data_IF_596871804194
#
_entry.id   IF_596871804194
#
_cell.length_a   1.000
_cell.length_b   1.000
_cell.length_c   1.000
_cell.angle_alpha   90.00
_cell.angle_beta   90.00
_cell.angle_gamma   90.00
#
_symmetry.space_group_name_H-M   'P 1'
#
loop_
_entity.id
_entity.type
_entity.pdbx_description
1 polymer ?
#
# COMPACT_ATOMS: atom_id res chain seq x y z
N UNK A 1 -41.70 -8.24 1.40
CA UNK A 1 -41.05 -9.59 1.08
C UNK A 1 -39.61 -9.06 1.55
N UNK A 2 -39.24 -10.10 3.08
CA UNK A 2 -38.34 -9.74 3.10
C UNK A 2 -37.20 -10.49 2.57
N UNK A 3 -36.00 -9.59 1.85
CA UNK A 3 -34.62 -9.78 1.18
C UNK A 3 -33.89 -10.88 1.76
N UNK A 4 -33.69 -12.32 1.43
CA UNK A 4 -32.81 -12.92 2.05
C UNK A 4 -31.44 -12.18 1.59
N UNK A 5 -30.87 -11.40 2.17
CA UNK A 5 -29.10 -10.92 2.22
C UNK A 5 -28.63 -12.73 2.69
N UNK A 6 -27.75 -13.35 1.91
CA UNK A 6 -27.02 -14.28 1.85
C UNK A 6 -25.62 -13.94 1.80
N UNK A 7 -24.61 -13.68 2.58
CA UNK A 7 -23.80 -13.32 2.39
C UNK A 7 -22.34 -14.86 2.45
N UNK A 8 -21.35 -14.25 1.45
CA UNK A 8 -20.11 -15.57 1.46
C UNK A 8 -19.78 -16.58 2.74
N UNK A 9 -19.98 -15.97 3.90
CA UNK A 9 -19.57 -16.32 5.28
C UNK A 9 -21.17 -17.30 5.27
N UNK A 10 -21.81 -16.87 5.13
CA UNK A 10 -23.25 -17.73 5.66
C UNK A 10 -23.57 -19.04 4.34
N UNK A 11 -23.35 -19.39 3.31
CA UNK A 11 -23.31 -20.13 2.52
C UNK A 11 -21.96 -20.98 2.65
N UNK A 12 -20.71 -20.28 3.53
CA UNK A 12 -19.59 -21.18 4.18
C UNK A 12 -19.80 -22.08 5.35
N UNK A 13 -20.41 -21.57 5.90
CA UNK A 13 -21.26 -22.02 7.26
C UNK A 13 -21.93 -22.96 7.44
N UNK A 14 -23.01 -23.33 6.15
CA UNK A 14 -23.96 -23.70 5.70
C UNK A 14 -23.38 -25.11 4.95
N UNK A 15 -22.52 -24.84 3.94
CA UNK A 15 -21.55 -25.61 3.84
C UNK A 15 -21.05 -26.68 4.57
N UNK A 16 -20.18 -26.18 6.09
CA UNK A 16 -19.73 -26.85 6.98
C UNK A 16 -20.65 -27.84 8.01
N UNK A 17 -21.64 -27.06 8.06
CA UNK A 17 -22.96 -27.29 8.60
C UNK A 17 -23.05 -28.88 8.49
N UNK A 18 -23.72 -28.94 7.22
CA UNK A 18 -23.86 -29.92 6.25
C UNK A 18 -23.02 -31.14 6.00
N UNK A 19 -22.05 -30.86 6.13
CA UNK A 19 -20.94 -31.68 6.29
C UNK A 19 -20.50 -32.44 7.70
N UNK A 20 -20.68 -31.75 8.42
CA UNK A 20 -21.15 -32.46 10.06
C UNK A 20 -22.38 -33.01 10.59
N UNK A 21 -23.45 -32.97 9.78
CA UNK A 21 -24.27 -34.16 9.41
C UNK A 21 -23.86 -35.04 9.06
N UNK A 22 -23.04 -35.35 8.17
CA UNK A 22 -22.51 -36.22 7.57
C UNK A 22 -22.47 -36.44 6.07
N UNK A 23 -23.35 -35.21 5.59
CA UNK A 23 -23.61 -35.25 4.02
C UNK A 23 -21.77 -35.98 3.07
N UNK A 24 -21.99 -36.10 1.93
CA UNK A 24 -20.81 -36.63 1.16
C UNK A 24 -20.56 -35.58 0.97
N UNK A 25 -19.25 -35.41 0.89
CA UNK A 25 -18.15 -34.70 0.01
C UNK A 25 -18.42 -34.17 -1.16
N UNK A 26 -18.75 -34.80 -1.98
CA UNK A 26 -18.76 -35.12 -3.46
C UNK A 26 -19.81 -34.36 -3.98
N UNK A 27 -21.17 -34.73 -3.23
CA UNK A 27 -22.82 -34.21 -3.87
C UNK A 27 -22.94 -32.71 -3.11
N UNK A 28 -22.53 -32.44 -1.87
CA UNK A 28 -22.52 -31.36 -1.35
C UNK A 28 -21.35 -30.27 -2.34
N UNK A 29 -20.06 -30.56 -2.36
CA UNK A 29 -18.98 -30.08 -3.67
C UNK A 29 -20.22 -29.35 -4.95
N UNK A 30 -21.36 -30.63 -5.30
CA UNK A 30 -22.01 -30.30 -6.80
C UNK A 30 -23.20 -29.41 -6.36
N UNK A 31 -23.81 -29.63 -5.11
CA UNK A 31 -24.97 -28.79 -5.01
C UNK A 31 -24.82 -27.03 -4.63
N UNK A 32 -23.69 -27.12 -3.92
CA UNK A 32 -23.12 -25.48 -4.04
C UNK A 32 -22.02 -25.12 -4.76
N UNK A 33 -21.94 -25.70 -6.35
CA UNK A 33 -21.03 -25.18 -7.33
C UNK A 33 -19.54 -25.26 -7.09
N UNK A 34 -18.93 -25.97 -5.87
CA UNK A 34 -17.70 -25.86 -5.83
C UNK A 34 -16.63 -26.85 -5.87
N UNK A 35 -15.24 -26.64 -6.57
CA UNK A 35 -14.85 -27.76 -6.79
C UNK A 35 -14.26 -28.77 -5.40
N UNK A 36 -13.98 -29.71 -5.58
CA UNK A 36 -13.84 -30.94 -4.36
C UNK A 36 -12.85 -29.99 -3.35
N UNK A 37 -11.62 -30.12 -4.27
CA UNK A 37 -10.43 -29.21 -3.82
C UNK A 37 -11.26 -27.70 -3.09
N UNK A 38 -11.57 -27.37 -2.98
CA UNK A 38 -12.26 -26.07 -2.35
C UNK A 38 -12.80 -26.41 -1.29
N UNK A 39 -13.95 -27.61 -1.39
CA UNK A 39 -14.80 -27.96 -0.19
C UNK A 39 -14.05 -28.58 0.94
N UNK A 40 -12.82 -29.08 0.44
CA UNK A 40 -11.82 -29.82 1.34
C UNK A 40 -10.85 -29.06 2.15
N UNK A 41 -11.00 -27.93 1.25
CA UNK A 41 -10.08 -26.50 1.69
C UNK A 41 -10.82 -25.34 3.02
N UNK A 42 -12.11 -25.64 2.29
CA UNK A 42 -12.96 -24.91 3.58
C UNK A 42 -13.19 -25.62 4.82
N UNK A 43 -13.27 -27.04 4.84
CA UNK A 43 -13.68 -27.61 5.54
C UNK A 43 -12.21 -27.70 6.69
N UNK A 44 -11.09 -28.11 6.14
CA UNK A 44 -9.68 -28.68 6.88
C UNK A 44 -9.57 -27.47 7.62
N UNK A 45 -9.65 -25.70 7.18
CA UNK A 45 -9.74 -24.97 7.39
C UNK A 45 -10.64 -24.71 8.71
N UNK A 46 -11.93 -25.22 8.45
CA UNK A 46 -12.83 -25.42 10.20
C UNK A 46 -12.47 -26.13 10.86
N UNK A 47 -11.78 -27.38 10.79
CA UNK A 47 -11.51 -28.31 11.59
C UNK A 47 -10.07 -27.43 12.36
N UNK A 48 -9.75 -26.34 11.66
CA UNK A 48 -7.96 -26.44 12.50
C UNK A 48 -8.08 -25.07 13.29
N UNK A 49 -8.92 -23.88 12.77
CA UNK A 49 -9.39 -22.48 13.50
C UNK A 49 -10.93 -22.57 13.72
N UNK A 50 -11.89 -23.15 13.49
CA UNK A 50 -13.43 -23.02 13.66
C UNK A 50 -14.12 -21.93 12.86
N UNK A 51 -14.74 -21.31 13.20
CA UNK A 51 -15.48 -20.22 12.61
C UNK A 51 -14.61 -19.21 12.19
N UNK A 52 -13.80 -18.64 12.37
CA UNK A 52 -12.65 -17.72 11.67
C UNK A 52 -12.27 -17.90 10.65
N UNK A 53 -11.81 -19.87 10.46
CA UNK A 53 -11.08 -19.98 9.56
C UNK A 53 -11.64 -19.69 8.05
N UNK A 54 -13.33 -19.39 8.16
CA UNK A 54 -14.18 -19.31 6.92
C UNK A 54 -14.18 -17.90 6.60
N UNK A 55 -13.62 -16.67 7.37
CA UNK A 55 -13.61 -15.69 6.40
C UNK A 55 -11.92 -15.58 5.66
N UNK A 56 -11.98 -15.05 4.80
CA UNK A 56 -11.13 -14.40 3.91
C UNK A 56 -9.91 -13.62 4.15
N UNK A 57 -9.48 -14.56 3.96
CA UNK A 57 -7.98 -14.65 4.97
C UNK A 57 -6.64 -13.56 3.08
N UNK A 58 -6.30 -12.89 3.87
CA UNK A 58 -5.47 -11.82 2.89
C UNK A 58 -4.63 -13.08 2.18
N UNK A 59 -5.14 -12.25 0.61
CA UNK A 59 -4.30 -12.54 -0.90
C UNK A 59 -3.11 -11.97 -0.91
N UNK A 60 -2.90 -11.41 0.19
CA UNK A 60 -1.48 -10.67 0.03
C UNK A 60 -0.35 -11.62 -0.42
N UNK A 61 0.85 -11.26 -1.07
CA UNK A 61 2.11 -12.61 -1.05
C UNK A 61 3.02 -12.75 0.34
N UNK A 62 3.06 -13.56 0.45
CA UNK A 62 3.91 -13.49 1.92
C UNK A 62 5.02 -12.71 1.78
N UNK A 63 5.45 -13.12 1.27
CA UNK A 63 7.16 -12.11 0.71
C UNK A 63 6.85 -11.11 -0.48
N UNK A 64 7.48 -9.73 -0.65
CA UNK A 64 7.69 -9.51 -2.12
C UNK A 64 8.89 -9.55 -2.05
N UNK A 65 9.45 -9.81 -3.07
CA UNK A 65 11.03 -9.92 -3.80
C UNK A 65 11.93 -8.78 -3.47
N UNK A 66 11.09 -7.68 -3.78
CA UNK A 66 11.57 -6.54 -3.77
C UNK A 66 11.66 -5.63 -2.71
N UNK A 67 11.39 -6.29 -1.29
CA UNK A 67 11.42 -5.93 0.10
C UNK A 67 12.47 -5.97 0.71
N UNK A 68 12.85 -4.77 1.31
CA UNK A 68 14.34 -4.48 2.02
C UNK A 68 14.17 -5.63 3.27
N UNK A 69 15.52 -6.42 3.72
CA UNK A 69 15.06 -6.58 5.02
C UNK A 69 15.41 -5.47 5.90
N UNK A 70 14.57 -6.23 7.06
CA UNK A 70 14.13 -5.50 8.02
C UNK A 70 15.06 -4.29 8.76
N UNK A 71 16.51 -5.12 8.94
CA UNK A 71 17.60 -4.66 9.71
C UNK A 71 18.10 -2.70 8.72
N UNK A 72 17.88 -3.21 7.28
CA UNK A 72 18.58 -2.36 6.64
C UNK A 72 17.36 -0.95 6.56
N UNK A 73 15.78 -1.72 6.57
CA UNK A 73 15.42 -0.29 6.62
C UNK A 73 15.47 0.12 7.59
N UNK A 74 15.92 -0.15 8.87
CA UNK A 74 15.35 0.44 10.30
C UNK A 74 16.78 0.92 10.23
N UNK A 75 18.21 0.48 9.83
CA UNK A 75 19.64 1.51 9.59
C UNK A 75 19.08 3.12 8.96
N UNK A 76 18.14 2.91 7.48
CA UNK A 76 17.58 3.95 7.15
C UNK A 76 16.97 4.84 7.59
N UNK A 77 16.16 4.37 8.59
CA UNK A 77 15.32 5.13 9.06
C UNK A 77 16.07 5.86 10.52
N UNK A 78 16.59 4.87 11.28
CA UNK A 78 17.86 5.82 12.22
C UNK A 78 19.06 6.86 12.03
N UNK A 79 19.33 6.38 10.88
CA UNK A 79 20.45 7.71 9.84
C UNK A 79 19.92 8.43 9.66
N UNK A 80 18.53 8.81 9.27
CA UNK A 80 17.49 9.88 8.87
C UNK A 80 16.95 10.36 9.80
N UNK A 81 16.91 9.90 11.66
CA UNK A 81 16.38 10.18 12.77
C UNK A 81 17.62 11.45 13.44
N UNK A 82 18.98 10.23 13.17
CA UNK A 82 20.41 11.07 13.76
C UNK A 82 20.61 12.15 12.90
N UNK A 83 20.28 12.22 11.81
CA UNK A 83 20.34 13.21 10.74
C UNK A 83 19.31 13.78 10.00
N UNK A 84 18.17 14.68 10.92
CA UNK A 84 17.13 15.09 10.05
C UNK A 84 17.32 15.71 8.70
N UNK A 85 18.32 16.43 8.39
CA UNK A 85 18.71 17.73 7.50
C UNK A 85 19.06 16.73 6.08
N UNK A 86 19.64 15.39 5.97
CA UNK A 86 20.14 14.51 5.04
C UNK A 86 19.29 13.63 4.28
N UNK A 87 19.51 14.21 3.36
CA UNK A 87 18.68 13.34 2.08
C UNK A 87 19.44 11.76 1.50
N UNK A 88 17.93 11.26 1.14
CA UNK A 88 18.75 9.68 0.73
C UNK A 88 19.97 9.65 0.32
N UNK A 89 20.66 10.56 -0.90
CA UNK A 89 22.04 10.47 -1.19
C UNK A 89 23.17 10.41 0.18
N UNK A 90 23.19 11.17 0.88
CA UNK A 90 23.82 11.51 1.99
C UNK A 90 23.60 10.05 2.95
N UNK A 91 22.51 9.88 3.19
CA UNK A 91 22.22 8.87 4.15
C UNK A 91 23.16 7.53 3.29
N UNK A 92 22.85 6.97 2.00
CA UNK A 92 23.18 6.33 1.60
C UNK A 92 25.15 6.41 1.94
N UNK A 93 25.55 7.14 1.53
CA UNK A 93 26.62 7.30 1.73
C UNK A 93 27.22 6.71 3.26
N UNK A 94 26.50 7.50 4.38
CA UNK A 94 26.49 7.07 5.57
C UNK A 94 26.69 5.33 5.84
N UNK A 95 25.72 4.65 5.30
CA UNK A 95 25.64 3.18 5.49
C UNK A 95 26.83 2.16 4.65
N UNK A 96 27.23 3.07 3.93
CA UNK A 96 28.55 2.78 2.95
C UNK A 96 29.56 2.74 4.04
N UNK A 97 29.90 3.60 4.46
CA UNK A 97 30.80 3.42 5.41
C UNK A 97 30.75 3.04 6.64
N UNK A 98 29.85 2.65 7.25
CA UNK A 98 29.40 1.89 8.41
C UNK A 98 29.49 0.76 8.27
N UNK A 99 28.55 -0.13 7.08
CA UNK A 99 28.81 -1.09 7.03
C UNK A 99 29.79 -2.20 5.93
N UNK A 100 30.64 -1.19 5.66
CA UNK A 100 31.98 -1.60 4.99
C UNK A 100 31.31 -2.70 3.91
N UNK A 101 30.62 -3.06 3.41
CA UNK A 101 30.42 -3.46 2.14
C UNK A 101 30.17 -5.34 2.66
N UNK A 102 29.58 -5.45 3.83
CA UNK A 102 29.17 -6.53 4.68
C UNK A 102 27.66 -7.04 4.03
N UNK A 103 27.10 -5.74 3.81
CA UNK A 103 25.72 -5.90 3.25
C UNK A 103 25.32 -4.98 2.01
N UNK A 104 24.64 -5.36 1.00
CA UNK A 104 24.21 -4.51 -0.59
C UNK A 104 23.82 -3.58 0.06
N UNK A 105 23.92 -2.38 0.00
CA UNK A 105 23.27 -0.98 0.19
C UNK A 105 22.32 -0.82 -0.96
N UNK A 106 21.03 -0.40 -0.96
CA UNK A 106 19.85 -0.09 -1.48
C UNK A 106 20.64 0.72 -2.27
N UNK A 107 19.96 1.30 -3.26
CA UNK A 107 19.67 2.18 -4.44
C UNK A 107 19.44 3.46 -3.82
N UNK A 108 19.88 4.79 -4.31
CA UNK A 108 19.20 5.64 -3.41
C UNK A 108 18.23 6.20 -3.90
N UNK A 109 17.14 5.38 -4.82
CA UNK A 109 15.66 5.57 -5.03
C UNK A 109 15.16 4.65 -3.88
N UNK A 110 15.52 3.85 -3.73
CA UNK A 110 15.13 2.61 -2.91
C UNK A 110 14.94 3.50 -1.24
N UNK A 111 15.70 4.33 -0.94
CA UNK A 111 16.50 4.60 0.33
C UNK A 111 15.43 5.99 0.25
N UNK A 112 15.37 6.59 -0.77
CA UNK A 112 14.10 7.96 -0.54
C UNK A 112 12.54 7.10 -0.44
N UNK A 113 12.34 6.06 -1.37
CA UNK A 113 10.96 5.46 -0.92
C UNK A 113 10.69 5.17 0.18
N UNK A 114 11.79 4.43 0.95
CA UNK A 114 11.60 4.02 2.61
C UNK A 114 11.20 4.96 3.41
N UNK A 115 12.01 6.56 3.12
CA UNK A 115 12.12 7.38 3.67
C UNK A 115 10.66 8.36 3.79
N UNK A 116 9.83 8.25 2.10
CA UNK A 116 8.56 7.97 1.56
C UNK A 116 7.69 7.67 2.51
N UNK A 117 8.06 6.50 2.28
CA UNK A 117 6.72 5.61 3.19
C UNK A 117 6.40 5.40 4.58
N UNK A 118 7.46 5.71 5.33
CA UNK A 118 7.68 6.57 6.93
C UNK A 118 7.67 7.79 6.95
N UNK A 119 6.99 8.81 6.09
CA UNK A 119 6.65 10.07 6.29
C UNK A 119 8.13 11.01 6.62
N UNK A 120 9.15 10.26 6.48
CA UNK A 120 10.44 11.05 6.55
C UNK A 120 11.20 12.24 5.53
N UNK A 121 9.98 12.32 4.35
CA UNK A 121 10.10 13.27 3.43
C UNK A 121 9.10 13.97 3.13
N UNK A 122 9.45 15.58 3.13
CA UNK A 122 8.85 16.31 2.66
C UNK A 122 8.14 16.47 1.21
N UNK A 123 7.22 16.03 0.92
CA UNK A 123 6.89 16.28 0.02
C UNK A 123 6.79 17.89 -0.45
N UNK A 124 7.31 18.06 -1.61
CA UNK A 124 7.25 19.55 -2.10
C UNK A 124 5.67 20.07 -2.57
N UNK A 125 4.57 20.25 -2.53
CA UNK A 125 3.16 20.21 -2.68
C UNK A 125 3.29 21.14 -4.78
N UNK A 126 2.84 20.85 -5.12
CA UNK A 126 2.74 21.34 -6.27
C UNK A 126 2.40 22.90 -6.47
N UNK A 127 3.69 23.73 -6.32
CA UNK A 127 3.06 25.01 -6.66
C UNK A 127 2.47 25.08 -7.52
N UNK A 128 0.94 25.97 -7.78
CA UNK A 128 -0.18 26.15 -8.42
C UNK A 128 0.10 27.30 -9.04
N UNK A 129 1.45 27.95 -9.76
CA UNK A 129 1.61 29.36 -10.31
C UNK A 129 0.40 29.43 -10.90
N UNK A 130 -1.05 30.04 -10.87
CA UNK A 130 -1.69 31.01 -11.23
C UNK A 130 -1.43 31.74 -11.58
N UNK A 131 -1.59 31.78 -13.12
CA UNK A 131 -0.82 33.28 -14.03
C UNK A 131 -2.20 34.37 -13.44
N UNK A 132 -1.06 35.28 -12.58
CA UNK A 132 -1.61 36.35 -11.99
C UNK A 132 -1.75 37.28 -13.27
N UNK A 133 -2.58 37.61 -13.87
CA UNK A 133 -2.29 39.06 -14.90
C UNK A 133 -1.92 40.32 -14.15
N UNK A 134 -1.31 41.25 -14.89
CA UNK A 134 -0.96 42.69 -14.50
C UNK A 134 -2.03 43.09 -14.61
N UNK A 135 -1.93 43.92 -13.19
CA UNK A 135 -2.94 44.80 -13.44
C UNK A 135 -3.01 46.33 -13.97
N UNK A 136 -4.02 46.41 -14.89
CA UNK A 136 -4.04 47.54 -16.09
C UNK A 136 -3.97 48.74 -15.27
N UNK A 137 -2.77 49.56 -16.14
CA UNK A 137 -2.10 51.29 -15.47
C UNK A 137 -2.91 51.74 -16.78
N UNK A 138 -3.56 53.03 -15.83
CA UNK A 138 -4.12 54.38 -17.15
C UNK A 138 -2.86 55.00 -17.26
N UNK A 139 -1.59 54.97 -16.83
CA UNK A 139 -0.83 56.00 -17.09
C UNK A 139 -0.94 57.89 -16.64
N UNK A 140 -0.80 58.01 -15.49
CA UNK A 140 -0.94 59.64 -15.04
C UNK A 140 -0.03 60.31 -14.92
N UNK A 141 1.11 59.72 -15.26
CA UNK A 141 2.03 60.88 -15.24
C UNK A 141 3.45 60.38 -16.76
N UNK A 142 4.11 61.34 -16.88
CA UNK A 142 4.85 61.13 -17.80
C UNK A 142 5.91 60.16 -17.44
N UNK A 143 6.10 59.18 -18.59
CA UNK A 143 6.77 57.94 -18.57
C UNK A 143 6.45 56.80 -17.73
N UNK A 144 4.92 56.67 -17.17
CA UNK A 144 4.21 55.90 -16.61
C UNK A 144 4.06 54.49 -17.69
N UNK A 145 4.07 53.38 -17.50
CA UNK A 145 3.49 52.42 -18.21
C UNK A 145 1.93 52.03 -18.23
N UNK A 146 2.13 52.31 -19.76
CA UNK A 146 0.17 51.99 -19.86
C UNK A 146 0.52 50.68 -20.96
N UNK A 147 -0.93 50.11 -20.45
CA UNK A 147 -1.13 48.85 -20.86
C UNK A 147 -1.69 48.94 -22.29
N UNK A 148 -1.53 48.35 -23.17
CA UNK A 148 -1.93 48.33 -24.41
C UNK A 148 -2.72 46.47 -24.78
N UNK A 149 -3.72 46.98 -25.21
CA UNK A 149 -4.36 45.32 -26.04
C UNK A 149 -4.22 45.67 -27.05
N UNK A 150 -3.58 44.51 -28.06
CA UNK A 150 -3.84 44.05 -29.74
C UNK A 150 -4.92 43.57 -30.00
N UNK A 151 -5.74 43.96 -30.63
CA UNK A 151 -6.94 43.02 -31.31
C UNK A 151 -6.66 42.12 -32.03
#
# INVERSE_FOLDING_TARGET
MPWKEQSKMDERLRFVARRLEGESMTDLCREFGISRKTGYKIFNRYKEEGLIALEDRSRRPVRYANQLPVPIEQAIIDAKKDKPHWGARKIRELLVRRLAGDVRIPARSTIHAVLDRYGLVKRAGRKRQRALGTSLSSGSVPNALWCVDFK
#
